data_IF_278534061944
#
_entry.id   IF_278534061944
#
_cell.length_a   1.000
_cell.length_b   1.000
_cell.length_c   1.000
_cell.angle_alpha   90.00
_cell.angle_beta   90.00
_cell.angle_gamma   90.00
#
_symmetry.space_group_name_H-M   'P 1'
#
loop_
_entity.id
_entity.type
_entity.pdbx_description
1 polymer ?
#
# COMPACT_ATOMS: atom_id res chain seq x y z
N UNK A 1 -7.46 -6.81 -13.68
CA UNK A 1 -8.73 -6.26 -12.89
C UNK A 1 -9.47 -6.88 -12.47
N UNK A 2 -9.22 -8.03 -12.95
CA UNK A 2 -10.45 -9.49 -11.92
C UNK A 2 -10.54 -9.19 -10.39
N UNK A 3 -8.89 -9.26 -10.11
CA UNK A 3 -8.77 -9.49 -8.63
C UNK A 3 -9.60 -8.25 -7.91
N UNK A 4 -9.29 -6.67 -8.46
CA UNK A 4 -9.84 -5.80 -7.48
C UNK A 4 -11.50 -5.66 -7.99
N UNK A 5 -11.76 -6.11 -8.81
CA UNK A 5 -13.37 -6.29 -9.44
C UNK A 5 -13.76 -6.94 -8.46
N UNK A 6 -13.42 -8.70 -7.60
CA UNK A 6 -13.32 -9.15 -7.20
C UNK A 6 -13.81 -8.54 -5.63
N UNK A 7 -12.80 -7.79 -5.48
CA UNK A 7 -12.74 -7.60 -3.85
C UNK A 7 -14.30 -6.46 -3.88
N UNK A 8 -14.41 -5.58 -4.80
CA UNK A 8 -15.53 -4.17 -5.24
C UNK A 8 -17.42 -5.24 -5.07
N UNK A 9 -16.75 -6.74 -5.43
CA UNK A 9 -18.27 -7.44 -5.26
C UNK A 9 -17.94 -8.42 -3.71
N UNK A 10 -17.25 -8.02 -2.76
CA UNK A 10 -16.79 -8.24 -1.58
C UNK A 10 -16.43 -9.85 -1.71
N UNK A 11 -15.49 -10.38 -2.61
CA UNK A 11 -15.13 -11.46 -2.86
C UNK A 11 -13.65 -11.62 -2.33
N UNK A 12 -13.17 -11.83 -1.20
CA UNK A 12 -12.24 -11.75 -0.65
C UNK A 12 -11.42 -12.92 -0.52
N UNK A 13 -12.31 -13.99 -1.17
CA UNK A 13 -11.09 -15.69 -1.10
C UNK A 13 -9.67 -15.60 -1.35
N UNK A 14 -9.18 -14.82 -2.71
CA UNK A 14 -7.82 -14.90 -2.81
C UNK A 14 -7.20 -13.74 -1.65
N UNK A 15 -7.57 -13.28 -0.74
CA UNK A 15 -6.63 -12.85 0.30
C UNK A 15 -6.20 -13.78 1.67
N UNK A 16 -7.14 -14.42 1.93
CA UNK A 16 -7.61 -15.78 2.72
C UNK A 16 -5.35 -15.73 3.30
N UNK A 17 -4.87 -15.88 1.86
CA UNK A 17 -3.60 -16.28 2.47
C UNK A 17 -2.66 -15.29 2.31
N UNK A 18 -3.28 -13.64 1.99
CA UNK A 18 -2.53 -12.54 1.61
C UNK A 18 -2.17 -12.02 3.07
N UNK A 19 -0.88 -11.64 3.43
CA UNK A 19 -0.04 -11.36 4.82
C UNK A 19 -0.03 -9.82 4.29
N UNK A 20 0.29 -9.36 5.61
CA UNK A 20 -0.05 -7.79 5.74
C UNK A 20 1.93 -6.69 5.30
N UNK A 21 2.37 -6.37 4.31
CA UNK A 21 3.52 -6.27 4.37
C UNK A 21 3.92 -4.62 4.48
N UNK A 22 4.03 -4.62 6.01
CA UNK A 22 4.94 -3.30 6.31
C UNK A 22 6.01 -2.70 5.57
N UNK A 23 5.82 -1.83 5.01
CA UNK A 23 7.15 -0.92 4.64
C UNK A 23 7.36 0.49 5.31
N UNK A 24 8.80 0.53 5.95
CA UNK A 24 8.87 2.13 6.24
C UNK A 24 9.88 2.64 5.32
N UNK A 25 9.58 3.92 4.92
CA UNK A 25 10.32 4.71 4.28
C UNK A 25 12.34 4.89 4.54
N UNK A 26 12.88 4.26 3.70
CA UNK A 26 14.31 5.03 4.02
C UNK A 26 14.79 6.19 3.82
N UNK A 27 13.90 6.93 3.81
CA UNK A 27 14.66 8.67 4.12
C UNK A 27 13.03 8.95 4.39
N UNK A 28 13.37 10.11 5.02
CA UNK A 28 11.82 11.24 5.59
C UNK A 28 12.64 12.38 5.35
N UNK A 29 12.00 12.85 4.72
CA UNK A 29 12.19 14.32 4.61
C UNK A 29 11.53 15.18 5.34
N UNK A 30 11.64 16.90 5.01
CA UNK A 30 10.88 17.70 5.95
C UNK A 30 9.69 18.05 5.27
N UNK A 31 8.56 18.17 6.36
CA UNK A 31 7.37 18.68 6.04
C UNK A 31 7.46 20.35 5.17
N UNK A 32 7.05 20.28 3.81
CA UNK A 32 6.54 21.17 2.96
C UNK A 32 5.18 21.79 3.15
N UNK A 33 4.96 22.40 2.13
CA UNK A 33 3.54 23.12 1.85
C UNK A 33 2.85 21.86 1.16
N UNK A 34 3.39 20.79 0.74
CA UNK A 34 2.70 19.58 -0.17
C UNK A 34 2.62 18.39 1.05
N UNK A 35 3.17 18.37 2.16
CA UNK A 35 3.44 17.43 2.97
C UNK A 35 4.98 17.03 3.25
N UNK A 36 5.36 15.56 4.04
CA UNK A 36 6.38 15.37 4.07
C UNK A 36 6.66 13.85 2.88
N UNK A 37 7.66 14.37 2.08
CA UNK A 37 8.32 13.34 1.49
C UNK A 37 9.12 12.35 1.77
N UNK A 38 8.62 10.89 1.93
CA UNK A 38 8.72 9.96 2.30
C UNK A 38 9.29 8.99 0.91
N UNK A 39 10.71 8.19 0.82
CA UNK A 39 11.61 7.54 0.20
C UNK A 39 11.30 6.05 0.07
N UNK A 40 10.96 5.44 -0.77
CA UNK A 40 10.61 4.26 -0.65
C UNK A 40 11.45 3.43 -1.40
N UNK A 41 12.19 1.95 -1.25
CA UNK A 41 12.77 0.81 -2.12
C UNK A 41 11.98 0.62 -3.28
N UNK A 42 12.38 0.91 -4.48
CA UNK A 42 11.88 0.28 -5.65
C UNK A 42 12.10 -1.17 -5.72
#
# INVERSE_FOLDING_TARGET
AAQLEALGRGEWGHLAGARVHGQQPLERGRFGMCGRLDVYRV
#
